data_IF_427089458414
#
_entry.id   IF_427089458414
#
_cell.length_a   1.000
_cell.length_b   1.000
_cell.length_c   1.000
_cell.angle_alpha   90.00
_cell.angle_beta   90.00
_cell.angle_gamma   90.00
#
_symmetry.space_group_name_H-M   'P 1'
#
loop_
_entity.id
_entity.type
_entity.pdbx_description
1 polymer ?
#
# COMPACT_ATOMS: atom_id res chain seq x y z
N UNK A 1 -13.67 13.06 -0.02
CA UNK A 1 -14.37 13.98 0.32
C UNK A 1 -14.65 14.56 1.90
N UNK A 2 -14.58 13.69 2.65
CA UNK A 2 -14.48 13.66 4.01
C UNK A 2 -14.18 14.60 4.68
N UNK A 3 -13.28 15.76 4.48
CA UNK A 3 -12.37 16.88 4.70
C UNK A 3 -12.81 18.08 4.06
N UNK A 4 -13.55 18.22 3.25
CA UNK A 4 -13.67 19.33 2.26
C UNK A 4 -14.39 20.12 3.33
N UNK A 5 -14.08 20.53 3.94
CA UNK A 5 -15.33 22.14 5.00
C UNK A 5 -15.86 23.65 3.75
N UNK A 6 -16.29 22.92 2.60
CA UNK A 6 -17.01 24.45 2.05
C UNK A 6 -18.33 24.00 1.97
N UNK A 7 -19.66 24.93 2.59
CA UNK A 7 -20.54 25.30 2.62
C UNK A 7 -21.23 25.53 0.73
N UNK A 8 -22.28 24.93 0.82
CA UNK A 8 -22.86 24.19 -0.91
C UNK A 8 -22.77 25.87 -1.45
N UNK A 9 -22.94 26.78 -0.87
CA UNK A 9 -22.86 28.00 -1.46
C UNK A 9 -21.28 28.72 -1.93
N UNK A 10 -20.59 28.18 -0.87
CA UNK A 10 -19.26 28.80 -1.51
C UNK A 10 -18.72 27.79 -2.69
N UNK A 11 -19.06 26.44 -2.81
CA UNK A 11 -18.86 25.66 -3.69
C UNK A 11 -19.50 26.51 -4.92
N UNK A 12 -21.16 26.59 -5.13
CA UNK A 12 -21.54 27.01 -6.35
C UNK A 12 -20.98 28.47 -6.93
N UNK A 13 -20.96 29.16 -5.69
CA UNK A 13 -20.17 30.58 -6.21
C UNK A 13 -18.88 30.57 -6.90
N UNK A 14 -18.07 29.54 -6.16
CA UNK A 14 -16.67 29.41 -6.69
C UNK A 14 -16.14 30.56 -5.97
N UNK A 15 -16.16 30.48 -4.74
CA UNK A 15 -15.63 32.14 -3.59
C UNK A 15 -13.91 31.70 -3.32
N UNK A 16 -13.45 32.93 -3.15
CA UNK A 16 -11.53 32.64 -3.09
C UNK A 16 -11.56 31.41 -2.49
N UNK A 17 -12.03 30.82 -1.16
CA UNK A 17 -11.88 29.79 -0.54
C UNK A 17 -11.82 28.70 -0.92
N UNK A 18 -13.21 28.28 -1.83
CA UNK A 18 -13.02 27.02 -2.90
C UNK A 18 -12.10 26.74 -3.60
N UNK A 19 -10.84 28.17 -4.26
CA UNK A 19 -10.28 28.03 -5.23
C UNK A 19 -8.99 27.67 -4.16
N UNK A 20 -8.90 28.31 -3.42
CA UNK A 20 -7.29 28.15 -2.18
C UNK A 20 -7.53 26.59 -1.58
N UNK A 21 -8.71 25.74 -1.22
CA UNK A 21 -9.35 24.74 -0.74
C UNK A 21 -8.76 23.72 -2.02
N UNK A 22 -9.25 23.96 -3.37
CA UNK A 22 -8.88 22.92 -4.48
C UNK A 22 -7.79 22.78 -5.06
N UNK A 23 -6.53 23.94 -5.07
CA UNK A 23 -5.08 23.95 -5.13
C UNK A 23 -4.89 23.27 -4.23
N UNK A 24 -4.73 23.26 -2.90
CA UNK A 24 -4.68 22.99 -1.72
C UNK A 24 -4.58 21.34 -1.89
N UNK A 25 -5.79 20.79 -2.57
CA UNK A 25 -6.08 19.18 -2.34
C UNK A 25 -5.15 18.90 -3.51
N UNK A 26 -5.27 19.52 -5.02
CA UNK A 26 -4.34 19.45 -6.05
C UNK A 26 -2.67 19.03 -5.40
N UNK A 27 -2.87 20.19 -4.54
CA UNK A 27 -0.84 19.93 -4.41
C UNK A 27 -0.37 18.66 -3.94
N UNK A 28 -1.44 18.84 -2.83
CA UNK A 28 -1.37 16.95 -1.76
C UNK A 28 -1.76 16.02 -2.75
N UNK A 29 -2.15 15.84 -3.66
CA UNK A 29 -2.22 14.80 -4.64
C UNK A 29 -1.60 14.27 -5.48
N UNK A 30 -1.03 16.02 -6.02
CA UNK A 30 0.92 15.59 -6.62
C UNK A 30 1.90 14.96 -5.53
N UNK A 31 1.82 15.55 -4.25
CA UNK A 31 2.43 14.72 -3.16
C UNK A 31 2.51 13.53 -2.79
N UNK A 32 1.50 12.99 -3.06
CA UNK A 32 0.91 11.47 -2.77
C UNK A 32 1.50 10.58 -3.97
N UNK A 33 1.38 11.56 -5.58
CA UNK A 33 1.60 10.52 -6.18
C UNK A 33 3.21 10.47 -6.77
N UNK A 34 3.83 11.79 -6.63
CA UNK A 34 5.03 11.61 -5.94
C UNK A 34 5.99 10.71 -5.32
N UNK A 35 5.47 10.19 -4.59
CA UNK A 35 6.06 8.91 -3.36
C UNK A 35 6.24 7.45 -4.28
N UNK A 36 5.16 7.62 -5.41
CA UNK A 36 5.05 6.38 -6.54
C UNK A 36 5.59 6.91 -7.85
N UNK A 37 6.56 7.74 -7.75
CA UNK A 37 6.71 8.28 -9.33
C UNK A 37 6.24 8.55 -9.81
N UNK A 38 4.57 8.71 -9.99
CA UNK A 38 2.87 8.75 -10.95
C UNK A 38 2.87 9.99 -10.99
N UNK A 39 3.59 11.23 -10.97
CA UNK A 39 3.15 12.64 -10.96
C UNK A 39 3.47 12.79 -12.76
N UNK A 40 3.93 12.33 -13.43
CA UNK A 40 3.80 12.61 -15.26
C UNK A 40 2.70 11.84 -15.29
N UNK A 41 1.63 11.00 -14.54
CA UNK A 41 0.43 10.21 -15.09
C UNK A 41 -0.60 11.19 -14.56
N UNK A 42 -0.30 12.05 -13.63
CA UNK A 42 -1.49 12.97 -12.88
C UNK A 42 -2.88 13.24 -14.05
N UNK A 43 -2.62 13.19 -14.82
CA UNK A 43 -3.61 13.82 -16.23
C UNK A 43 -4.07 12.92 -16.78
N UNK A 44 -3.36 11.31 -16.45
CA UNK A 44 -3.82 10.61 -17.50
C UNK A 44 -5.71 9.86 -16.85
N UNK A 45 -6.04 8.96 -17.92
CA UNK A 45 -7.35 8.20 -17.29
C UNK A 45 -6.91 7.15 -16.35
N UNK A 46 -7.47 7.09 -15.10
CA UNK A 46 -6.96 6.03 -14.44
C UNK A 46 -6.78 4.48 -14.86
N UNK A 47 -8.46 4.31 -15.48
CA UNK A 47 -8.00 2.94 -16.77
C UNK A 47 -7.50 2.73 -17.78
N UNK A 48 -6.87 3.86 -18.09
CA UNK A 48 -5.70 3.71 -19.18
C UNK A 48 -4.38 3.39 -18.74
N UNK A 49 -4.19 3.17 -17.44
CA UNK A 49 -2.80 3.30 -16.96
C UNK A 49 -2.54 1.69 -16.90
N UNK A 50 -1.06 1.23 -16.85
CA UNK A 50 -1.09 0.08 -16.62
C UNK A 50 -0.87 -0.28 -15.36
N UNK A 51 -1.18 -1.76 -15.44
CA UNK A 51 -2.12 -2.54 -13.88
C UNK A 51 -1.12 -2.27 -13.00
N UNK A 52 0.41 -2.21 -12.77
CA UNK A 52 1.14 -2.23 -11.49
C UNK A 52 1.18 -0.63 -11.64
N UNK A 53 0.84 0.60 -12.11
CA UNK A 53 0.16 1.62 -11.50
C UNK A 53 -1.21 2.09 -11.45
N UNK A 54 -2.21 0.91 -11.81
CA UNK A 54 -3.86 1.34 -11.27
C UNK A 54 -3.47 0.79 -10.00
N UNK A 55 -2.39 -0.61 -9.54
CA UNK A 55 -2.58 -1.00 -7.84
C UNK A 55 -1.82 0.27 -6.79
N UNK A 56 -1.11 0.48 -7.46
CA UNK A 56 -0.23 1.85 -6.99
C UNK A 56 -0.94 2.89 -6.72
N UNK A 57 -1.98 3.34 -8.00
CA UNK A 57 -3.60 4.63 -7.39
C UNK A 57 -3.81 4.28 -6.27
N UNK A 58 -4.33 2.90 -6.12
CA UNK A 58 -5.27 2.61 -5.49
C UNK A 58 -4.85 2.66 -3.78
N UNK A 59 -3.49 2.16 -3.83
CA UNK A 59 -2.64 2.78 -2.18
C UNK A 59 -3.02 4.66 -2.27
N UNK A 60 -2.22 5.34 -2.97
CA UNK A 60 -2.30 6.78 -3.14
C UNK A 60 -3.51 7.08 -2.78
N UNK A 61 -4.55 6.85 -3.40
CA UNK A 61 -5.97 7.03 -3.13
C UNK A 61 -6.32 6.57 -1.81
N UNK A 62 -5.90 5.48 -1.22
CA UNK A 62 -6.25 5.05 0.21
C UNK A 62 -5.24 6.14 1.48
N UNK A 63 -3.94 6.33 1.01
CA UNK A 63 -2.77 7.42 1.58
C UNK A 63 -3.88 9.29 1.78
N UNK A 64 -4.79 9.69 0.49
CA UNK A 64 -5.43 10.81 0.33
C UNK A 64 -6.26 11.19 1.54
N UNK A 65 -6.78 9.44 2.07
CA UNK A 65 -8.18 10.07 3.30
C UNK A 65 -7.05 10.31 4.86
N UNK A 66 -5.88 10.27 4.71
CA UNK A 66 -5.17 10.37 6.42
C UNK A 66 -5.10 9.24 7.54
N UNK A 67 -5.12 7.95 6.79
CA UNK A 67 -5.57 6.74 7.34
C UNK A 67 -4.64 6.97 8.94
N UNK A 68 -4.87 6.25 9.92
CA UNK A 68 -4.14 5.74 11.03
C UNK A 68 -3.45 4.27 11.00
N UNK A 69 -4.30 3.80 10.14
CA UNK A 69 -4.18 2.36 9.52
C UNK A 69 -4.52 1.96 8.18
N UNK A 70 -3.30 1.44 7.31
CA UNK A 70 -3.91 1.07 6.11
C UNK A 70 -3.61 -0.42 6.27
N UNK A 71 -4.89 -0.78 5.36
CA UNK A 71 -5.17 -2.39 5.27
C UNK A 71 -4.65 -2.84 3.53
N UNK A 72 -3.69 -3.63 3.07
CA UNK A 72 -3.18 -3.83 2.24
C UNK A 72 -3.67 -5.44 1.89
N UNK A 73 -4.72 -5.68 0.68
CA UNK A 73 -4.89 -7.23 0.76
C UNK A 73 -4.21 -7.43 -0.84
N UNK A 74 -3.36 -8.35 -0.63
CA UNK A 74 -2.81 -8.93 -1.69
C UNK A 74 -2.38 -7.83 -2.82
N UNK A 75 -1.57 -6.58 -2.42
CA UNK A 75 -1.45 -5.38 -3.39
C UNK A 75 -0.15 -6.04 -4.68
N UNK A 76 0.87 -6.79 -4.04
CA UNK A 76 1.60 -7.39 -5.47
C UNK A 76 1.20 -8.47 -6.27
N UNK A 77 -0.33 -8.65 -6.33
CA UNK A 77 -0.77 -9.82 -7.11
C UNK A 77 -0.93 -9.26 -8.54
N UNK A 78 -0.13 -10.32 -9.49
CA UNK A 78 0.06 -9.81 -10.86
C UNK A 78 1.02 -8.81 -11.09
N UNK A 79 1.80 -8.33 -10.70
CA UNK A 79 3.28 -7.78 -10.81
C UNK A 79 4.30 -8.29 -10.90
N UNK A 80 4.96 -7.56 -11.43
CA UNK A 80 6.28 -8.61 -12.19
C UNK A 80 7.45 -8.54 -10.65
N UNK A 81 8.33 -9.39 -10.64
CA UNK A 81 9.19 -9.19 -9.76
C UNK A 81 10.21 -7.43 -9.26
N UNK A 82 10.03 -6.98 -10.49
CA UNK A 82 10.74 -5.24 -10.57
C UNK A 82 9.77 -4.54 -10.06
N UNK A 83 8.32 -4.45 -10.35
CA UNK A 83 6.95 -3.92 -9.70
C UNK A 83 7.06 -4.16 -8.46
N UNK A 84 7.04 -5.82 -7.72
CA UNK A 84 6.78 -5.94 -6.50
C UNK A 84 8.14 -5.06 -5.44
N UNK A 85 9.46 -5.30 -6.52
CA UNK A 85 10.28 -4.74 -4.89
C UNK A 85 10.17 -3.04 -5.18
N UNK A 86 9.99 -2.15 -6.04
CA UNK A 86 9.50 -1.30 -5.86
C UNK A 86 8.29 -1.02 -5.41
N UNK A 87 7.37 -1.75 -5.24
CA UNK A 87 6.09 -1.62 -4.37
C UNK A 87 6.63 -1.79 -2.68
N UNK A 88 7.40 -2.31 -2.74
CA UNK A 88 8.29 -2.52 -1.38
C UNK A 88 8.74 -1.80 -0.85
N UNK A 89 9.65 -0.85 -1.79
CA UNK A 89 10.29 0.17 -1.19
C UNK A 89 8.98 1.76 -1.25
N UNK A 90 8.12 1.50 -1.58
CA UNK A 90 7.05 2.58 -1.72
C UNK A 90 6.39 2.09 -0.30
N UNK A 91 5.99 0.78 0.51
CA UNK A 91 5.49 0.57 1.15
C UNK A 91 6.25 0.42 2.48
N UNK A 92 7.62 0.68 2.76
CA UNK A 92 8.59 1.25 3.44
C UNK A 92 8.40 2.56 3.87
N UNK A 93 8.98 3.23 2.57
CA UNK A 93 8.60 5.06 2.63
C UNK A 93 7.20 5.28 3.06
N UNK A 94 6.24 5.12 2.85
CA UNK A 94 4.84 5.60 3.13
C UNK A 94 4.77 5.17 4.81
N UNK A 95 5.48 4.05 5.03
CA UNK A 95 5.02 3.84 6.54
C UNK A 95 5.97 4.59 7.70
N UNK A 96 7.45 5.16 6.82
CA UNK A 96 8.15 6.50 7.70
C UNK A 96 7.79 7.57 7.39
N UNK A 97 7.41 7.64 6.44
CA UNK A 97 6.83 9.30 6.18
C UNK A 97 5.93 9.73 6.52
N UNK A 98 5.17 8.92 7.15
CA UNK A 98 3.54 9.27 7.48
C UNK A 98 3.04 8.63 9.08
N UNK A 99 4.31 7.73 9.30
CA UNK A 99 4.09 7.48 10.95
C UNK A 99 2.50 6.76 11.18
N UNK A 100 2.09 5.80 9.80
CA UNK A 100 1.03 5.13 10.23
C UNK A 100 1.39 3.49 10.27
N UNK A 101 0.54 2.77 10.77
CA UNK A 101 0.42 1.42 11.27
C UNK A 101 0.29 0.80 9.43
N UNK A 102 0.59 -0.10 8.70
CA UNK A 102 0.12 -0.76 8.10
C UNK A 102 -0.23 -2.36 7.72
N UNK A 103 -1.09 -3.07 7.73
CA UNK A 103 -1.30 -4.32 7.85
C UNK A 103 -1.78 -4.96 6.52
N UNK A 104 -0.34 -5.65 6.16
CA UNK A 104 -0.30 -6.60 4.80
C UNK A 104 -0.94 -7.82 5.06
N UNK A 105 -1.65 -8.40 3.94
CA UNK A 105 -2.08 -9.81 3.55
C UNK A 105 -1.38 -9.89 2.42
N UNK A 106 -0.78 -11.12 2.52
CA UNK A 106 0.47 -11.27 1.40
C UNK A 106 0.59 -13.19 0.95
N UNK A 107 1.21 -13.79 0.22
CA UNK A 107 1.61 -14.74 -0.04
C UNK A 107 2.79 -14.88 -0.51
N UNK A 108 3.25 -13.92 -0.88
CA UNK A 108 4.75 -14.07 -1.36
C UNK A 108 5.69 -13.33 -0.26
N UNK A 109 6.51 -14.36 0.07
CA UNK A 109 6.93 -14.44 0.98
C UNK A 109 8.34 -13.35 1.02
N UNK A 110 8.95 -13.14 -0.14
CA UNK A 110 10.22 -12.52 -0.33
C UNK A 110 9.51 -10.73 0.24
N UNK A 111 8.39 -10.39 -0.20
CA UNK A 111 7.62 -9.12 -0.08
C UNK A 111 7.20 -9.00 1.44
N UNK A 112 7.05 -10.16 2.12
CA UNK A 112 6.52 -10.45 3.83
C UNK A 112 7.44 -10.14 4.48
N UNK A 113 8.87 -10.78 4.10
CA UNK A 113 9.92 -10.62 5.04
C UNK A 113 10.79 -9.82 4.71
N UNK A 114 10.58 -9.12 3.68
CA UNK A 114 11.35 -7.75 3.54
C UNK A 114 11.07 -6.38 3.78
N UNK A 115 9.65 -6.38 4.24
CA UNK A 115 8.68 -5.34 4.95
C UNK A 115 8.50 -5.31 6.35
N UNK A 116 7.94 -6.52 6.34
CA UNK A 116 7.30 -6.21 7.90
C UNK A 116 7.93 -6.74 9.12
N UNK A 117 7.38 -6.03 10.21
CA UNK A 117 8.46 -5.85 11.31
C UNK A 117 8.23 -7.31 12.30
N UNK A 118 6.88 -7.85 12.19
CA UNK A 118 6.21 -8.44 12.55
C UNK A 118 5.32 -9.42 11.60
N UNK A 119 5.09 -10.56 11.61
CA UNK A 119 4.08 -11.61 10.96
C UNK A 119 3.41 -12.50 11.31
N UNK A 120 2.28 -12.84 11.30
CA UNK A 120 1.49 -13.75 12.00
C UNK A 120 1.01 -14.71 10.40
N UNK A 121 1.21 -16.08 10.76
CA UNK A 121 1.21 -16.91 9.43
C UNK A 121 0.03 -18.02 9.84
N UNK A 122 -0.71 -17.92 8.97
CA UNK A 122 -2.32 -18.51 8.91
C UNK A 122 -2.12 -19.73 7.77
N UNK A 123 -2.71 -20.80 8.20
CA UNK A 123 -2.52 -22.11 7.46
C UNK A 123 -4.09 -22.66 7.92
N UNK A 124 -5.09 -22.98 6.33
CA UNK A 124 -6.25 -22.66 7.10
C UNK A 124 -7.20 -22.32 8.04
N UNK A 125 -6.94 -21.13 8.16
CA UNK A 125 -7.97 -20.08 8.86
C UNK A 125 -7.26 -20.07 9.87
N UNK A 126 -6.14 -20.94 10.55
CA UNK A 126 -5.30 -21.29 11.97
C UNK A 126 -4.06 -20.37 11.87
N UNK A 127 -3.94 -19.48 13.16
CA UNK A 127 -2.96 -19.38 13.56
C UNK A 127 -1.46 -20.48 13.69
N UNK A 128 -0.63 -20.54 12.93
CA UNK A 128 0.42 -21.32 13.19
C UNK A 128 1.83 -21.05 13.68
N UNK A 129 2.14 -19.77 13.05
CA UNK A 129 3.16 -18.98 13.95
C UNK A 129 2.75 -17.50 14.06
N UNK A 130 3.93 -16.97 14.62
CA UNK A 130 3.67 -15.45 15.13
C UNK A 130 4.94 -15.03 14.95
N UNK A 131 5.68 -14.04 14.77
CA UNK A 131 7.39 -13.33 14.87
C UNK A 131 8.06 -13.11 14.01
N UNK A 132 8.94 -12.43 13.75
CA UNK A 132 9.74 -11.65 13.05
C UNK A 132 10.35 -12.49 11.72
N UNK A 133 10.65 -11.63 10.93
CA UNK A 133 11.09 -12.42 9.50
C UNK A 133 12.24 -13.54 9.90
N UNK A 134 13.33 -13.49 10.55
CA UNK A 134 14.04 -14.39 11.12
C UNK A 134 13.14 -15.45 11.74
N UNK A 135 12.84 -15.45 12.66
CA UNK A 135 11.82 -16.11 13.46
C UNK A 135 10.84 -17.15 12.59
N UNK A 136 10.01 -16.30 11.79
CA UNK A 136 8.94 -17.26 10.69
C UNK A 136 9.67 -17.81 9.61
N UNK A 137 11.04 -17.75 9.10
CA UNK A 137 11.61 -18.46 8.36
C UNK A 137 12.54 -19.69 8.81
N UNK A 138 12.62 -19.55 10.07
CA UNK A 138 13.32 -20.69 10.66
C UNK A 138 12.67 -21.54 11.62
N UNK A 139 11.63 -21.40 10.89
CA UNK A 139 10.21 -21.84 11.91
C UNK A 139 9.95 -23.58 10.95
N UNK A 140 10.23 -24.49 11.95
CA UNK A 140 10.05 -25.74 10.91
C UNK A 140 8.07 -25.84 10.35
N UNK A 141 7.28 -25.14 10.74
CA UNK A 141 6.25 -25.60 10.83
C UNK A 141 5.46 -25.08 10.01
N UNK A 142 5.97 -23.86 9.72
CA UNK A 142 5.99 -22.97 8.47
C UNK A 142 6.71 -23.03 6.98
N UNK A 143 7.73 -23.92 7.18
CA UNK A 143 8.84 -24.52 6.40
C UNK A 143 7.83 -25.49 5.50
N UNK A 144 7.59 -26.39 6.69
CA UNK A 144 6.48 -27.21 6.44
C UNK A 144 4.79 -27.14 5.59
N UNK A 145 4.46 -26.02 5.98
CA UNK A 145 3.44 -25.55 5.54
C UNK A 145 3.40 -24.42 4.07
N UNK A 146 4.58 -23.62 3.73
CA UNK A 146 4.73 -22.99 2.48
C UNK A 146 5.94 -23.42 1.86
N UNK A 147 7.02 -24.03 1.89
CA UNK A 147 8.13 -24.52 1.63
C UNK A 147 7.97 -25.34 1.31
N UNK A 148 7.24 -26.40 2.11
CA UNK A 148 7.38 -27.79 1.10
C UNK A 148 8.42 -28.95 2.11
N UNK A 149 8.05 -29.93 1.97
CA UNK A 149 9.23 -30.80 2.86
C UNK A 149 10.26 -31.14 1.74
N UNK A 150 11.66 -30.56 2.46
CA UNK A 150 12.87 -31.19 1.54
C UNK A 150 12.72 -32.72 1.13
N UNK A 151 12.44 -32.74 0.05
CA UNK A 151 12.69 -34.36 -0.47
C UNK A 151 14.37 -34.59 -0.30
N UNK A 152 14.04 -35.39 0.81
CA UNK A 152 15.28 -36.46 1.51
C UNK A 152 15.69 -37.09 0.54
N UNK A 153 16.22 -37.14 -0.32
CA UNK A 153 16.80 -37.90 -1.77
C UNK A 153 18.28 -38.85 -0.74
#
# INVERSE_FOLDING_TARGET
HNRIRYDMVSGILRLPRYWSQEKRQHEKALELLHIFDMEKLADEEAGSLPYGAQRRLEIVRALATDPKLLLLDEPAAGMNPHETEELMGNIAKIRDQFQIAILLIEHDMNLVMGVCEGICVLNFGRVIAKGTADEIQANPVVIEAYLGKKKEG
#
